data_IF_599694080061
#
_entry.id   IF_599694080061
#
_cell.length_a   1.000
_cell.length_b   1.000
_cell.length_c   1.000
_cell.angle_alpha   90.00
_cell.angle_beta   90.00
_cell.angle_gamma   90.00
#
_symmetry.space_group_name_H-M   'P 1'
#
loop_
_entity.id
_entity.type
_entity.pdbx_description
1 polymer ?
#
# COMPACT_ATOMS: atom_id res chain seq x y z
N UNK A 1 -28.68 -21.08 7.58
CA UNK A 1 -28.08 -19.61 7.27
C UNK A 1 -27.10 -19.91 6.54
N UNK A 2 -26.86 -19.89 5.63
CA UNK A 2 -25.40 -19.54 5.08
C UNK A 2 -24.38 -18.95 5.88
N UNK A 3 -23.61 -19.02 6.31
CA UNK A 3 -22.70 -18.06 6.81
C UNK A 3 -21.46 -17.54 5.35
N UNK A 4 -22.15 -15.74 5.96
CA UNK A 4 -21.97 -15.14 4.70
C UNK A 4 -20.10 -14.77 5.09
N UNK A 5 -19.43 -15.33 3.91
CA UNK A 5 -18.34 -15.08 3.77
C UNK A 5 -17.53 -13.60 5.13
N UNK A 6 -16.96 -13.93 5.81
CA UNK A 6 -16.04 -12.10 6.09
C UNK A 6 -15.58 -11.99 5.44
N UNK A 7 -15.72 -10.19 5.54
CA UNK A 7 -15.45 -9.14 4.14
C UNK A 7 -14.38 -8.39 4.98
N UNK A 8 -13.33 -8.00 4.09
CA UNK A 8 -12.38 -6.67 4.27
C UNK A 8 -12.51 -5.92 3.56
N UNK A 9 -12.52 -4.66 3.90
CA UNK A 9 -12.23 -3.48 3.07
C UNK A 9 -11.62 -2.35 3.16
N UNK A 10 -10.25 -2.17 2.54
CA UNK A 10 -9.33 -1.17 2.63
C UNK A 10 -8.80 -0.23 1.35
N UNK A 11 -8.75 0.73 2.06
CA UNK A 11 -8.72 1.90 1.64
C UNK A 11 -6.59 2.62 1.74
N UNK A 12 -6.29 2.52 0.89
CA UNK A 12 -5.06 2.64 0.69
C UNK A 12 -4.55 4.22 0.16
N UNK A 13 -4.52 5.06 0.77
CA UNK A 13 -4.16 6.40 0.31
C UNK A 13 -2.61 6.82 0.13
N UNK A 14 -1.92 6.45 0.70
CA UNK A 14 -0.11 6.97 0.57
C UNK A 14 0.28 5.72 0.00
N UNK A 15 1.58 6.99 -1.19
CA UNK A 15 2.17 5.85 -1.86
C UNK A 15 3.85 5.91 -1.24
N UNK A 16 4.02 5.87 -0.21
CA UNK A 16 5.62 5.77 0.63
C UNK A 16 5.80 4.24 0.86
N UNK A 17 7.14 3.97 1.07
CA UNK A 17 7.41 2.81 1.37
C UNK A 17 7.06 2.73 2.44
N UNK A 18 6.91 2.84 3.86
CA UNK A 18 6.20 3.01 4.57
C UNK A 18 5.16 2.81 4.87
N UNK A 19 4.24 3.52 4.28
CA UNK A 19 3.12 3.17 4.46
C UNK A 19 2.19 2.43 3.08
N UNK A 20 3.04 1.49 2.46
CA UNK A 20 2.30 0.59 1.40
C UNK A 20 2.45 -0.34 2.36
N UNK A 21 3.27 -0.77 3.38
CA UNK A 21 3.03 -2.23 3.88
C UNK A 21 1.95 -2.41 4.52
N UNK A 22 1.47 -1.33 6.13
CA UNK A 22 0.31 -1.84 6.60
C UNK A 22 -1.03 -2.48 5.66
N UNK A 23 -1.39 -1.78 4.78
CA UNK A 23 -2.32 -2.56 3.60
C UNK A 23 -2.00 -3.63 3.15
N UNK A 24 -0.95 -4.19 2.44
CA UNK A 24 -0.47 -5.16 1.88
C UNK A 24 -0.70 -6.27 3.03
N UNK A 25 -0.23 -6.16 4.03
CA UNK A 25 0.11 -7.04 5.22
C UNK A 25 -1.55 -7.56 5.63
N UNK A 26 -2.07 -6.18 6.45
CA UNK A 26 -3.35 -6.89 6.75
C UNK A 26 -4.03 -7.73 5.58
N UNK A 27 -3.85 -7.07 4.75
CA UNK A 27 -4.75 -7.83 3.65
C UNK A 27 -4.47 -9.69 3.40
N UNK A 28 -3.12 -9.61 2.92
CA UNK A 28 -2.29 -10.87 3.01
C UNK A 28 -2.66 -12.17 4.32
N UNK A 29 -2.44 -11.25 5.76
CA UNK A 29 -2.89 -12.09 6.65
C UNK A 29 -4.84 -12.72 6.75
N UNK A 30 -5.10 -11.14 6.02
CA UNK A 30 -6.97 -11.70 6.38
C UNK A 30 -7.09 -12.42 5.24
N UNK A 31 -6.36 -12.59 4.00
CA UNK A 31 -6.92 -14.00 3.06
C UNK A 31 -6.77 -14.47 3.30
N UNK A 32 -5.15 -14.95 4.14
CA UNK A 32 -4.97 -16.16 4.62
C UNK A 32 -5.72 -16.71 5.68
N UNK A 33 -7.18 -15.84 6.58
CA UNK A 33 -7.75 -16.29 7.30
C UNK A 33 -9.09 -16.53 6.91
N UNK A 34 -9.20 -16.81 5.83
CA UNK A 34 -10.55 -16.68 4.67
C UNK A 34 -11.52 -15.56 4.11
N UNK A 35 -10.90 -14.72 4.62
CA UNK A 35 -11.63 -13.67 4.75
C UNK A 35 -11.76 -12.80 3.36
N UNK A 36 -12.82 -12.38 2.58
CA UNK A 36 -12.82 -11.64 1.57
C UNK A 36 -12.02 -10.37 1.56
N UNK A 37 -11.24 -9.91 1.08
CA UNK A 37 -10.73 -8.96 0.94
C UNK A 37 -10.68 -8.08 -0.31
N UNK A 38 -10.90 -6.57 -0.27
CA UNK A 38 -10.32 -5.75 -1.43
C UNK A 38 -9.72 -4.36 -0.94
N UNK A 39 -8.63 -3.92 -2.00
CA UNK A 39 -7.95 -2.71 -1.67
C UNK A 39 -8.33 -1.63 -2.39
N UNK A 40 -8.89 -1.01 -1.72
CA UNK A 40 -8.88 0.70 -3.22
C UNK A 40 -7.26 1.28 -3.25
N UNK A 41 -6.85 1.71 -4.18
CA UNK A 41 -5.66 2.41 -4.12
C UNK A 41 -5.91 3.41 -4.62
N UNK A 42 -6.02 4.78 -4.09
CA UNK A 42 -6.74 6.02 -4.16
C UNK A 42 -5.39 7.25 -3.87
N UNK A 43 -5.43 8.04 -4.87
CA UNK A 43 -4.18 8.86 -4.65
C UNK A 43 -2.76 8.62 -4.77
N UNK A 44 -1.36 8.98 -3.67
CA UNK A 44 -0.25 8.64 -4.26
C UNK A 44 -0.51 6.62 -3.99
N UNK A 45 -1.71 6.16 -2.89
CA UNK A 45 -1.61 5.02 -2.90
C UNK A 45 -1.51 3.77 -4.53
N UNK A 46 -2.10 4.71 -5.54
CA UNK A 46 -2.12 4.03 -6.88
C UNK A 46 -0.66 3.64 -7.45
N UNK A 47 0.56 4.07 -6.47
CA UNK A 47 1.58 4.20 -6.91
C UNK A 47 2.21 2.83 -6.13
N UNK A 48 1.67 2.40 -5.20
CA UNK A 48 1.88 0.84 -4.87
C UNK A 48 1.61 0.13 -5.97
N UNK A 49 0.75 -0.21 -6.74
CA UNK A 49 -0.08 -0.46 -7.97
C UNK A 49 0.72 -0.81 -9.37
N UNK A 50 1.29 0.58 -9.22
CA UNK A 50 1.47 1.13 -10.66
C UNK A 50 3.27 0.15 -10.72
N UNK A 51 3.51 -0.16 -12.04
CA UNK A 51 4.81 -1.01 -12.28
C UNK A 51 5.95 -0.32 -12.67
N UNK A 52 5.97 1.15 -12.28
CA UNK A 52 6.80 2.06 -12.96
C UNK A 52 7.77 2.32 -11.66
N UNK A 53 6.79 2.46 -10.32
CA UNK A 53 6.99 3.18 -9.29
C UNK A 53 7.19 2.16 -7.95
N UNK A 54 6.39 0.77 -8.23
CA UNK A 54 6.73 0.07 -6.79
C UNK A 54 7.65 -0.44 -6.53
N UNK A 55 8.82 -0.36 -7.35
CA UNK A 55 10.50 -0.63 -6.86
C UNK A 55 11.10 0.35 -5.83
N UNK A 56 10.59 1.52 -6.33
CA UNK A 56 11.26 3.27 -6.02
C UNK A 56 10.46 3.54 -5.06
N UNK A 57 9.36 3.56 -4.37
CA UNK A 57 8.95 3.76 -3.40
C UNK A 57 9.66 4.56 -2.41
N UNK A 58 9.80 5.54 -1.75
CA UNK A 58 10.37 6.36 -0.53
C UNK A 58 9.77 6.27 0.67
N UNK A 59 10.59 6.33 1.69
CA UNK A 59 9.57 6.75 3.06
C UNK A 59 9.53 8.64 2.53
N UNK A 60 8.40 8.88 3.77
CA UNK A 60 8.09 10.16 3.57
C UNK A 60 9.33 10.82 3.97
N UNK A 61 8.98 11.98 3.42
CA UNK A 61 10.31 12.94 3.56
C UNK A 61 10.71 13.35 5.38
N UNK A 62 9.09 13.55 6.07
CA UNK A 62 9.48 13.53 7.41
C UNK A 62 9.70 12.31 8.45
N UNK A 63 10.85 13.11 8.51
CA UNK A 63 11.65 11.42 9.49
C UNK A 63 10.66 11.17 10.92
N UNK A 64 10.12 10.20 10.74
CA UNK A 64 9.66 9.91 12.53
C UNK A 64 11.05 10.05 13.41
N UNK A 65 10.27 11.07 14.65
CA UNK A 65 11.32 11.12 15.61
C UNK A 65 11.54 9.86 16.28
N UNK A 66 10.67 9.22 16.48
CA UNK A 66 10.90 7.73 17.20
C UNK A 66 12.09 6.72 16.61
N UNK A 67 12.37 7.05 15.92
CA UNK A 67 13.53 6.25 14.61
C UNK A 67 14.73 6.09 15.85
N UNK A 68 15.27 5.00 15.92
CA UNK A 68 16.21 5.19 16.97
C UNK A 68 17.26 5.30 15.89
N UNK A 69 17.81 6.53 16.68
CA UNK A 69 19.03 7.22 16.40
C UNK A 69 19.66 7.47 17.71
N UNK A 70 21.14 7.05 18.10
CA UNK A 70 22.18 7.79 19.41
C UNK A 70 22.02 9.18 19.21
N UNK A 71 21.71 10.24 18.46
CA UNK A 71 21.37 11.43 18.16
C UNK A 71 20.11 11.73 17.88
N UNK A 72 19.23 12.82 18.27
CA UNK A 72 18.24 12.98 18.16
C UNK A 72 18.05 14.07 16.79
N UNK A 73 17.71 13.66 15.53
CA UNK A 73 17.51 14.70 14.10
C UNK A 73 16.32 15.63 14.41
N UNK A 74 16.65 16.59 14.24
CA UNK A 74 16.04 17.50 13.91
C UNK A 74 14.58 17.56 12.97
N UNK A 75 13.63 17.15 12.63
CA UNK A 75 12.93 16.95 11.16
C UNK A 75 13.15 17.75 9.91
N UNK A 76 13.54 19.56 10.24
CA UNK A 76 14.07 19.98 9.43
C UNK A 76 15.30 19.42 8.29
N UNK A 77 15.93 18.62 9.26
CA UNK A 77 17.18 17.76 8.23
C UNK A 77 16.54 17.31 7.58
N UNK A 78 14.96 16.42 7.79
CA UNK A 78 14.34 15.33 6.55
C UNK A 78 14.26 16.29 5.40
N UNK A 79 14.39 17.44 4.98
CA UNK A 79 13.88 18.39 3.85
C UNK A 79 15.47 18.45 3.03
N UNK A 80 16.57 18.18 3.91
CA UNK A 80 17.47 18.44 3.11
C UNK A 80 17.93 17.39 1.64
N UNK A 81 18.55 17.90 0.67
CA UNK A 81 18.58 17.02 -0.37
C UNK A 81 19.06 15.15 -0.22
N UNK A 82 18.75 14.54 -0.68
CA UNK A 82 19.41 13.13 -0.23
C UNK A 82 19.11 12.24 0.70
N UNK A 83 18.09 13.30 1.93
CA UNK A 83 17.87 12.47 3.58
C UNK A 83 16.82 11.52 3.07
N UNK A 84 16.12 11.60 2.13
CA UNK A 84 14.90 10.77 2.05
C UNK A 84 15.36 9.40 1.14
N UNK A 85 16.77 9.58 0.55
CA UNK A 85 16.90 8.46 -0.05
C UNK A 85 17.97 7.91 1.06
N UNK A 86 18.39 8.32 1.53
CA UNK A 86 19.59 7.35 2.98
C UNK A 86 18.00 6.58 3.58
N UNK A 87 17.10 7.58 4.49
CA UNK A 87 16.54 7.12 5.15
C UNK A 87 15.72 6.06 4.48
N UNK A 88 14.86 5.81 2.93
CA UNK A 88 14.62 4.80 2.80
C UNK A 88 15.65 3.37 2.36
N UNK A 89 16.58 3.74 1.88
CA UNK A 89 17.99 2.66 1.97
C UNK A 89 18.24 2.07 3.63
N UNK A 90 18.42 2.67 4.09
CA UNK A 90 18.53 2.57 5.65
C UNK A 90 16.90 1.68 6.35
N UNK A 91 15.71 1.56 5.62
CA UNK A 91 14.41 0.84 6.10
C UNK A 91 14.51 -0.45 5.09
N UNK A 92 15.14 -0.05 4.03
CA UNK A 92 15.23 -1.36 2.84
C UNK A 92 16.19 -2.15 3.86
N UNK A 93 17.40 -1.42 4.22
CA UNK A 93 18.27 -2.64 5.13
C UNK A 93 17.66 -2.86 6.12
N UNK A 94 17.15 -2.52 6.99
CA UNK A 94 16.06 -3.49 8.56
C UNK A 94 15.56 -4.36 7.76
N UNK A 95 14.28 -3.72 6.36
CA UNK A 95 12.70 -5.28 6.14
C UNK A 95 14.14 -6.40 5.58
N UNK A 96 15.56 -5.62 5.28
CA UNK A 96 16.20 -7.32 4.72
C UNK A 96 16.81 -8.05 5.74
N UNK A 97 16.95 -7.45 6.71
CA UNK A 97 17.83 -8.05 7.54
C UNK A 97 16.28 -8.95 8.59
N UNK A 98 15.60 -8.78 8.16
CA UNK A 98 14.58 -9.74 9.12
C UNK A 98 14.20 -10.76 8.09
N UNK A 99 14.34 -10.39 6.80
CA UNK A 99 13.84 -11.34 5.47
C UNK A 99 12.29 -10.88 5.56
N UNK A 100 11.79 -9.97 5.52
CA UNK A 100 10.61 -9.25 5.38
C UNK A 100 10.14 -9.13 3.97
N UNK A 101 8.96 -9.42 3.02
CA UNK A 101 9.21 -9.54 1.81
C UNK A 101 8.76 -7.68 0.87
N UNK A 102 9.35 -7.50 0.18
CA UNK A 102 9.41 -6.84 -0.57
C UNK A 102 7.75 -5.83 -0.70
N UNK A 103 7.80 -4.96 -1.00
CA UNK A 103 6.59 -4.76 -1.62
C UNK A 103 6.11 -5.08 -2.92
N UNK A 104 6.69 -5.60 -3.88
CA UNK A 104 6.52 -5.93 -4.67
C UNK A 104 6.03 -7.89 -4.96
N UNK A 105 6.78 -7.74 -3.60
CA UNK A 105 6.84 -9.74 -2.81
C UNK A 105 5.35 -9.61 -2.49
N UNK A 106 4.99 -8.72 -1.74
CA UNK A 106 3.79 -8.59 -1.23
C UNK A 106 2.61 -8.50 -1.99
N UNK A 107 2.75 -7.43 -3.09
CA UNK A 107 1.68 -7.78 -3.83
C UNK A 107 1.44 -8.57 -4.78
N UNK A 108 2.48 -9.89 -4.99
CA UNK A 108 2.45 -10.62 -5.36
C UNK A 108 1.79 -11.95 -4.46
N UNK A 109 2.13 -11.83 -3.35
CA UNK A 109 1.03 -12.64 -2.33
C UNK A 109 -0.54 -12.13 -2.30
N UNK A 110 -0.93 -10.83 -1.89
CA UNK A 110 -2.08 -10.75 -2.12
C UNK A 110 -2.76 -11.13 -3.40
N UNK A 111 -1.94 -10.44 -4.90
CA UNK A 111 -2.77 -11.52 -6.22
C UNK A 111 -3.09 -12.59 -5.87
N UNK A 112 -2.16 -13.78 -5.69
CA UNK A 112 -2.01 -15.26 -5.33
C UNK A 112 -3.30 -15.51 -4.34
N UNK A 113 -3.45 -14.76 -3.56
CA UNK A 113 -4.43 -15.07 -2.20
C UNK A 113 -5.68 -14.50 -2.46
N UNK A 114 -5.78 -14.21 -4.04
CA UNK A 114 -7.23 -13.51 -4.38
C UNK A 114 -7.66 -12.28 -3.86
N UNK A 115 -6.87 -11.40 -3.23
CA UNK A 115 -7.12 -10.25 -2.98
C UNK A 115 -7.71 -9.13 -3.90
N UNK A 116 -8.73 -8.48 -3.95
CA UNK A 116 -9.68 -7.64 -4.80
C UNK A 116 -8.60 -6.19 -4.71
N UNK A 117 -7.68 -6.04 -5.83
CA UNK A 117 -7.06 -4.88 -5.95
C UNK A 117 -7.56 -3.67 -7.16
N UNK A 118 -8.07 -2.76 -6.44
CA UNK A 118 -8.66 -1.50 -7.27
C UNK A 118 -7.68 -0.30 -7.02
N UNK A 119 -7.48 -0.10 -8.60
CA UNK A 119 -7.02 2.14 -8.83
C UNK A 119 -8.28 2.81 -9.01
N UNK A 120 -8.16 3.40 -8.24
CA UNK A 120 -9.22 4.66 -8.86
C UNK A 120 -9.12 5.29 -9.40
N UNK A 121 -10.21 5.52 -10.58
CA UNK A 121 -10.30 6.06 -11.57
C UNK A 121 -10.17 7.61 -11.79
N UNK A 122 -10.69 8.66 -10.76
CA UNK A 122 -10.17 9.52 -10.84
C UNK A 122 -8.61 9.74 -10.39
N UNK A 123 -8.24 9.37 -9.78
CA UNK A 123 -7.06 9.42 -9.56
C UNK A 123 -5.88 9.36 -10.48
N UNK A 124 -6.04 8.26 -11.51
CA UNK A 124 -5.47 8.04 -12.11
C UNK A 124 -5.60 9.05 -13.62
N UNK A 125 -6.49 9.34 -13.78
CA UNK A 125 -6.46 10.54 -14.53
C UNK A 125 -6.21 11.72 -14.26
N UNK A 126 -6.42 11.91 -13.09
CA UNK A 126 -5.42 13.36 -12.36
C UNK A 126 -4.17 12.84 -12.55
N UNK A 127 -3.09 12.06 -12.38
CA UNK A 127 -2.14 12.07 -12.04
C UNK A 127 -2.03 11.18 -13.60
N UNK A 128 -1.91 10.86 -14.44
CA UNK A 128 -1.75 10.96 -15.81
C UNK A 128 -1.27 8.94 -15.76
N UNK A 129 -1.67 8.01 -14.87
CA UNK A 129 -1.48 6.59 -14.99
C UNK A 129 -2.31 6.54 -15.79
N UNK A 130 -2.19 5.04 -16.81
CA UNK A 130 -2.78 4.33 -17.66
C UNK A 130 -2.64 3.30 -16.99
N UNK A 131 -4.03 2.50 -17.47
CA UNK A 131 -4.40 0.86 -17.14
C UNK A 131 -2.86 -0.05 -17.36
N UNK A 132 -2.16 0.36 -18.67
CA UNK A 132 -0.90 -0.55 -18.98
C UNK A 132 0.07 0.12 -18.02
N UNK A 133 -0.14 0.97 -17.18
CA UNK A 133 1.02 1.32 -16.03
C UNK A 133 0.96 0.41 -14.93
N UNK A 134 -0.49 -0.15 -14.56
CA UNK A 134 -1.06 -1.09 -13.52
C UNK A 134 -0.09 -2.40 -13.55
N UNK A 135 -0.13 -3.55 -12.21
CA UNK A 135 0.52 -4.23 -12.09
C UNK A 135 -1.02 -5.26 -12.99
N UNK A 136 -0.47 -6.39 -13.44
CA UNK A 136 -1.23 -7.08 -14.10
C UNK A 136 -2.57 -7.79 -12.55
N UNK A 137 -3.72 -7.74 -13.05
CA UNK A 137 -4.98 -8.07 -12.10
C UNK A 137 -5.20 -6.99 -11.13
N UNK A 138 -5.08 -5.82 -10.68
CA UNK A 138 -5.55 -4.94 -10.82
C UNK A 138 -6.45 -4.64 -11.76
N UNK A 139 -7.94 -3.72 -10.83
CA UNK A 139 -9.26 -3.66 -11.90
C UNK A 139 -8.93 -1.90 -11.75
N UNK A 140 -9.49 -1.53 -12.54
CA UNK A 140 -9.47 -0.15 -12.46
C UNK A 140 -11.24 0.25 -12.52
N UNK A 141 -11.39 1.42 -11.22
CA UNK A 141 -13.29 1.64 -10.89
C UNK A 141 -13.28 3.02 -9.85
N UNK A 142 -14.31 3.33 -10.19
CA UNK A 142 -14.97 4.08 -9.42
C UNK A 142 -15.24 3.96 -7.72
N UNK A 143 -15.31 5.24 -6.84
CA UNK A 143 -15.50 5.02 -5.46
C UNK A 143 -16.81 4.02 -5.24
N UNK A 144 -17.95 4.24 -6.19
CA UNK A 144 -19.13 3.71 -5.83
C UNK A 144 -18.78 2.12 -6.28
N UNK A 145 -17.88 1.65 -6.83
CA UNK A 145 -17.71 0.36 -6.91
C UNK A 145 -17.38 -0.35 -5.81
N UNK A 146 -15.94 0.20 -5.66
CA UNK A 146 -15.47 -0.27 -4.47
C UNK A 146 -16.14 0.14 -3.13
N UNK A 147 -17.53 1.34 -2.78
CA UNK A 147 -18.56 1.56 -1.69
C UNK A 147 -19.24 0.05 -1.46
N UNK A 148 -19.83 -0.28 -3.28
CA UNK A 148 -20.78 -1.94 -2.88
C UNK A 148 -20.19 -2.99 -2.20
N UNK A 149 -18.50 -2.92 -2.68
CA UNK A 149 -17.69 -3.76 -2.17
C UNK A 149 -17.54 -3.95 -0.24
N UNK A 150 -17.55 -2.57 -0.15
CA UNK A 150 -17.48 -2.03 1.35
C UNK A 150 -18.61 -2.06 2.03
N UNK A 151 -19.65 -1.85 1.71
CA UNK A 151 -21.05 -1.79 2.49
C UNK A 151 -21.56 -2.84 3.51
N UNK A 152 -20.92 -4.16 2.73
CA UNK A 152 -20.82 -5.73 3.26
C UNK A 152 -20.34 -6.24 4.29
N UNK A 153 -18.89 -4.82 4.33
CA UNK A 153 -17.66 -5.39 4.88
C UNK A 153 -17.79 -5.77 6.51
N UNK A 154 -17.63 -6.64 7.26
CA UNK A 154 -16.86 -6.83 8.66
C UNK A 154 -16.08 -5.50 9.39
N UNK A 155 -14.88 -5.09 8.75
CA UNK A 155 -14.02 -4.06 9.21
C UNK A 155 -13.51 -3.46 7.56
N UNK A 156 -13.54 -2.09 7.61
CA UNK A 156 -12.87 -1.03 7.05
C UNK A 156 -11.86 -0.15 7.40
N UNK A 157 -11.22 -0.19 6.46
CA UNK A 157 -10.16 0.19 7.11
C UNK A 157 -9.39 1.73 5.98
N UNK A 158 -8.98 2.75 6.73
CA UNK A 158 -8.72 3.70 5.69
C UNK A 158 -6.80 3.98 5.99
N UNK A 159 -5.93 3.57 5.62
CA UNK A 159 -4.66 3.60 5.97
C UNK A 159 -3.97 5.35 4.79
#
# INVERSE_FOLDING_TARGET
MEDKKKRMAIIASKGTLDMAYPPLILASTAAAMDVEVGIFFTLYGVDIVNKKKIRSLKVAPIANPAMPSPIPFPNILGVLPGMTSMATMMMKGMIKKINWPTIPELVDICKEAGVRMIACTPTMEMTGVEKEDLIEGVEVAGAAEFLDFALDANINLFI
#
